data_IF_601107746175
#
_entry.id   IF_601107746175
#
_cell.length_a   1.000
_cell.length_b   1.000
_cell.length_c   1.000
_cell.angle_alpha   90.00
_cell.angle_beta   90.00
_cell.angle_gamma   90.00
#
_symmetry.space_group_name_H-M   'P 1'
#
loop_
_entity.id
_entity.type
_entity.pdbx_description
1 polymer ?
#
# COMPACT_ATOMS: atom_id res chain seq x y z
N UNK A 1 26.74 -33.59 36.66
CA UNK A 1 26.86 -32.20 38.13
C UNK A 1 27.59 -31.24 37.89
N UNK A 2 29.14 -31.66 36.97
CA UNK A 2 29.84 -30.51 37.23
C UNK A 2 29.44 -29.21 35.62
N UNK A 3 29.01 -29.67 34.24
CA UNK A 3 28.71 -28.58 33.91
C UNK A 3 27.52 -27.80 33.77
N UNK A 4 26.35 -27.83 34.83
CA UNK A 4 25.74 -26.76 35.22
C UNK A 4 26.23 -26.27 36.00
N UNK A 5 27.09 -26.87 37.04
CA UNK A 5 27.88 -25.09 38.00
C UNK A 5 28.63 -24.77 36.98
N UNK A 6 29.21 -25.49 36.15
CA UNK A 6 30.26 -24.21 34.97
C UNK A 6 29.48 -22.97 34.24
N UNK A 7 28.36 -23.64 34.23
CA UNK A 7 27.58 -22.91 33.20
C UNK A 7 26.74 -21.65 34.50
N UNK A 8 25.98 -21.74 35.19
CA UNK A 8 25.52 -20.87 36.32
C UNK A 8 27.08 -20.14 36.93
N UNK A 9 27.77 -20.25 36.95
CA UNK A 9 29.06 -19.63 37.07
C UNK A 9 29.43 -18.47 36.29
N UNK A 10 29.57 -19.10 34.95
CA UNK A 10 29.89 -18.57 34.05
C UNK A 10 28.90 -16.93 33.59
N UNK A 11 27.20 -17.57 33.82
CA UNK A 11 26.55 -16.89 34.13
C UNK A 11 26.51 -15.62 35.00
N UNK A 12 26.67 -15.91 36.30
CA UNK A 12 26.36 -14.51 37.00
C UNK A 12 27.80 -13.60 36.98
N UNK A 13 28.85 -14.33 36.90
CA UNK A 13 30.25 -13.89 36.25
C UNK A 13 29.58 -12.53 35.29
N UNK A 14 29.02 -12.98 33.82
CA UNK A 14 28.73 -12.30 32.95
C UNK A 14 27.96 -11.48 33.04
N UNK A 15 26.64 -11.61 33.83
CA UNK A 15 25.66 -10.61 33.96
C UNK A 15 26.64 -9.47 34.76
N UNK A 16 27.15 -9.91 36.14
CA UNK A 16 28.29 -8.80 36.93
C UNK A 16 28.98 -7.77 36.20
N UNK A 17 29.73 -8.63 35.48
CA UNK A 17 30.84 -7.74 34.09
C UNK A 17 30.19 -7.19 33.35
N UNK A 18 29.10 -7.16 32.80
CA UNK A 18 28.24 -6.35 32.01
C UNK A 18 27.83 -5.22 32.72
N UNK A 19 27.25 -5.41 33.57
CA UNK A 19 26.55 -4.24 34.77
C UNK A 19 27.86 -3.40 34.74
N UNK A 20 28.65 -3.71 35.21
CA UNK A 20 30.42 -3.44 35.60
C UNK A 20 31.21 -2.34 34.36
N UNK A 21 30.76 -3.17 33.19
CA UNK A 21 31.25 -2.95 31.95
C UNK A 21 30.55 -1.65 31.02
N UNK A 22 29.36 -1.40 31.56
CA UNK A 22 28.15 -1.31 30.96
C UNK A 22 28.66 -0.37 29.88
N UNK A 23 29.15 1.48 30.17
CA UNK A 23 30.14 2.40 29.38
C UNK A 23 30.53 1.67 28.18
N UNK A 24 30.99 0.81 28.19
CA UNK A 24 31.94 0.26 27.21
C UNK A 24 31.34 -0.63 26.21
N UNK A 25 30.56 -1.21 26.60
CA UNK A 25 29.05 -2.01 25.49
C UNK A 25 27.96 -1.17 25.58
N UNK A 26 27.79 -0.13 25.53
CA UNK A 26 26.83 0.57 25.46
C UNK A 26 26.58 0.66 23.28
N UNK A 27 27.73 1.00 23.18
CA UNK A 27 27.90 1.12 21.41
C UNK A 27 27.94 0.05 20.77
N UNK A 28 28.30 -1.33 21.09
CA UNK A 28 27.61 -2.33 20.47
C UNK A 28 25.98 -2.75 20.56
N UNK A 29 25.80 -2.33 22.42
CA UNK A 29 24.20 -2.38 22.90
C UNK A 29 23.42 -1.42 21.31
N UNK A 30 23.85 -0.23 21.30
CA UNK A 30 22.93 0.82 19.77
C UNK A 30 23.51 -0.03 19.08
N UNK A 31 24.58 -0.32 18.17
CA UNK A 31 24.56 -1.00 16.93
C UNK A 31 23.57 -1.72 16.92
N UNK A 32 23.80 -3.14 17.59
CA UNK A 32 22.94 -4.10 17.17
C UNK A 32 21.18 -4.01 17.70
N UNK A 33 21.06 -2.84 18.27
CA UNK A 33 19.60 -2.16 18.79
C UNK A 33 19.43 -2.03 17.23
N UNK A 34 19.86 -0.55 16.72
CA UNK A 34 19.25 0.14 15.65
C UNK A 34 19.62 -0.79 14.44
N UNK A 35 20.10 -1.88 14.39
CA UNK A 35 20.27 -2.93 12.93
C UNK A 35 19.13 -3.91 12.96
N UNK A 36 18.77 -4.23 14.41
CA UNK A 36 17.91 -5.50 13.90
C UNK A 36 16.27 -5.07 14.29
N UNK A 37 16.48 -3.46 15.05
CA UNK A 37 15.02 -2.57 14.98
C UNK A 37 14.56 -2.22 13.45
N UNK A 38 15.60 -1.73 12.55
CA UNK A 38 15.75 -1.80 11.17
C UNK A 38 15.13 -2.56 10.23
N UNK A 39 15.53 -3.61 10.49
CA UNK A 39 15.16 -5.28 9.74
C UNK A 39 13.62 -5.28 10.31
N UNK A 40 13.63 -5.26 11.85
CA UNK A 40 12.23 -5.83 12.37
C UNK A 40 11.18 -4.66 11.79
N UNK A 41 10.89 -3.76 12.12
CA UNK A 41 10.68 -2.60 11.44
C UNK A 41 10.11 -2.41 10.01
N UNK A 42 10.88 -2.90 9.03
CA UNK A 42 10.69 -3.18 7.28
C UNK A 42 9.75 -4.37 7.12
N UNK A 43 10.07 -5.27 7.84
CA UNK A 43 9.29 -6.67 8.04
C UNK A 43 7.86 -6.72 8.42
N UNK A 44 7.63 -5.68 9.29
CA UNK A 44 6.20 -5.55 10.45
C UNK A 44 5.44 -4.54 9.15
N UNK A 45 6.34 -3.89 8.44
CA UNK A 45 5.52 -2.61 7.72
C UNK A 45 5.29 -3.49 6.29
N UNK A 46 6.20 -4.47 5.89
CA UNK A 46 5.61 -5.36 4.51
C UNK A 46 4.36 -6.19 4.66
N UNK A 47 4.41 -6.46 6.16
CA UNK A 47 3.24 -7.66 6.70
C UNK A 47 2.20 -6.75 6.54
N UNK A 48 1.77 -5.69 7.46
CA UNK A 48 1.11 -5.29 7.86
C UNK A 48 -0.03 -4.57 6.38
N UNK A 49 1.14 -4.23 5.68
CA UNK A 49 0.68 -3.75 4.15
C UNK A 49 0.64 -4.78 3.47
N UNK A 50 0.48 -5.79 3.23
CA UNK A 50 0.03 -6.61 2.55
C UNK A 50 -1.50 -7.31 3.08
N UNK A 51 -1.36 -7.35 4.27
CA UNK A 51 -2.66 -8.01 5.28
C UNK A 51 -3.50 -7.05 5.10
N UNK A 52 -3.36 -5.47 5.01
CA UNK A 52 -4.09 -4.15 4.52
C UNK A 52 -4.88 -4.37 3.25
N UNK A 53 -3.78 -4.89 1.93
CA UNK A 53 -3.68 -4.65 1.09
C UNK A 53 -5.45 -6.39 0.43
N UNK A 54 -4.75 -7.52 1.42
CA UNK A 54 -5.84 -8.18 1.20
C UNK A 54 -7.00 -8.06 1.30
N UNK A 55 -7.14 -7.07 3.00
CA UNK A 55 -8.49 -7.22 3.62
C UNK A 55 -9.33 -6.40 2.48
N UNK A 56 -8.40 -5.01 2.20
CA UNK A 56 -9.25 -4.32 1.26
C UNK A 56 -9.41 -4.39 -0.54
N UNK A 57 -9.08 -5.25 -0.81
CA UNK A 57 -8.59 -5.77 -1.96
C UNK A 57 -10.34 -5.44 -2.83
N UNK A 58 -11.10 -5.93 -2.23
CA UNK A 58 -12.55 -5.68 -2.77
C UNK A 58 -12.58 -4.43 -3.20
N UNK A 59 -12.02 -3.62 -2.19
CA UNK A 59 -12.81 -2.10 -2.13
C UNK A 59 -11.54 -1.18 -3.45
N UNK A 60 -9.91 -1.65 -3.29
CA UNK A 60 -9.10 -1.75 -4.75
C UNK A 60 -9.71 -2.00 -5.67
N UNK A 61 -10.55 -3.14 -6.08
CA UNK A 61 -10.84 -3.14 -7.27
C UNK A 61 -12.20 -2.55 -7.59
N UNK A 62 -13.08 -2.39 -6.30
CA UNK A 62 -14.38 -1.72 -6.77
C UNK A 62 -15.73 -2.29 -6.76
N UNK A 63 -14.64 -3.88 -6.63
CA UNK A 63 -16.10 -5.35 -7.03
C UNK A 63 -15.27 -6.93 -6.74
N UNK A 64 -16.08 -7.40 -6.88
CA UNK A 64 -15.72 -9.12 -6.65
C UNK A 64 -15.18 -9.69 -8.08
N UNK A 65 -15.19 -8.83 -9.11
CA UNK A 65 -15.19 -8.90 -10.44
C UNK A 65 -14.76 -7.71 -10.81
N UNK A 66 -14.24 -7.11 -12.29
CA UNK A 66 -13.99 -6.14 -12.83
C UNK A 66 -13.64 -6.70 -14.29
N UNK A 67 -14.76 -6.48 -14.88
CA UNK A 67 -14.04 -6.40 -16.45
C UNK A 67 -13.91 -5.12 -17.43
N UNK A 68 -12.77 -5.22 -17.77
CA UNK A 68 -12.72 -3.49 -18.78
C UNK A 68 -12.69 -4.15 -20.05
N UNK A 69 -13.54 -4.01 -21.11
CA UNK A 69 -13.71 -4.02 -22.34
C UNK A 69 -13.26 -3.17 -23.59
N UNK A 70 -12.19 -2.06 -22.89
CA UNK A 70 -11.86 -0.70 -23.62
C UNK A 70 -12.90 0.00 -24.24
N UNK A 71 -12.82 0.12 -25.66
CA UNK A 71 -13.29 1.28 -26.18
C UNK A 71 -14.48 0.68 -26.40
N UNK A 72 -15.16 -0.50 -26.81
CA UNK A 72 -15.97 -0.60 -26.82
C UNK A 72 -17.12 -1.42 -25.56
N UNK A 73 -17.87 -1.02 -25.63
CA UNK A 73 -18.91 -1.38 -24.51
C UNK A 73 -19.23 -2.93 -24.55
N UNK A 74 -19.57 -3.42 -23.61
CA UNK A 74 -19.55 -4.78 -23.76
C UNK A 74 -21.68 -4.80 -24.26
N UNK A 75 -21.76 -5.84 -25.03
CA UNK A 75 -23.10 -6.46 -25.73
C UNK A 75 -23.97 -6.61 -24.50
N UNK A 76 -25.38 -6.27 -24.90
CA UNK A 76 -26.53 -5.94 -23.73
C UNK A 76 -26.59 -7.47 -23.17
N UNK A 77 -26.16 -8.88 -24.53
CA UNK A 77 -26.54 -9.97 -23.76
C UNK A 77 -25.84 -10.51 -22.53
N UNK A 78 -24.19 -9.76 -23.09
CA UNK A 78 -23.16 -9.79 -22.05
C UNK A 78 -23.32 -9.30 -20.57
N UNK A 79 -23.94 -7.85 -20.62
CA UNK A 79 -24.23 -7.09 -19.65
C UNK A 79 -25.49 -7.84 -18.76
N UNK A 80 -26.34 -8.52 -19.55
CA UNK A 80 -27.76 -9.23 -18.71
C UNK A 80 -27.44 -10.38 -18.12
N UNK A 81 -26.45 -10.94 -18.56
CA UNK A 81 -25.81 -12.71 -17.89
C UNK A 81 -25.11 -12.10 -17.00
N UNK A 82 -24.52 -11.40 -16.99
CA UNK A 82 -23.17 -10.72 -15.99
C UNK A 82 -24.18 -10.34 -14.88
N UNK A 83 -25.50 -9.12 -15.06
CA UNK A 83 -26.22 -8.57 -14.08
C UNK A 83 -26.91 -9.70 -13.29
N UNK A 84 -27.30 -11.30 -13.96
CA UNK A 84 -27.64 -12.24 -12.92
C UNK A 84 -26.92 -12.61 -11.66
N UNK A 85 -25.97 -12.19 -11.92
CA UNK A 85 -24.97 -13.17 -10.57
C UNK A 85 -24.61 -12.06 -9.79
N UNK A 86 -24.65 -10.59 -9.95
CA UNK A 86 -24.77 -9.76 -8.27
C UNK A 86 -25.52 -8.18 -9.02
N UNK A 87 -24.83 -7.47 -8.29
CA UNK A 87 -25.10 -5.89 -8.71
C UNK A 87 -23.99 -5.51 -10.11
N UNK A 88 -24.61 -5.06 -10.68
CA UNK A 88 -23.38 -4.29 -11.61
C UNK A 88 -23.46 -3.09 -11.73
N UNK A 89 -22.16 -2.28 -11.89
CA UNK A 89 -21.86 -0.90 -11.82
C UNK A 89 -21.04 -1.09 -13.20
N UNK A 90 -21.52 0.27 -13.98
CA UNK A 90 -20.73 0.38 -14.69
C UNK A 90 -20.27 1.52 -15.35
N UNK A 91 -18.95 2.10 -15.00
CA UNK A 91 -17.89 3.63 -15.79
C UNK A 91 -17.27 3.75 -16.83
N UNK A 92 -17.54 4.97 -17.58
CA UNK A 92 -16.47 5.25 -18.68
C UNK A 92 -15.33 6.04 -18.28
N UNK A 93 -13.86 6.04 -18.31
CA UNK A 93 -12.76 6.75 -18.35
C UNK A 93 -12.73 7.20 -19.39
N UNK A 94 -12.20 8.97 -19.55
CA UNK A 94 -12.18 8.83 -20.87
C UNK A 94 -11.37 9.97 -20.21
N UNK A 95 -10.56 11.03 -21.22
CA UNK A 95 -9.77 12.02 -21.08
C UNK A 95 -10.16 13.30 -22.23
N UNK A 96 -10.20 14.70 -21.46
CA UNK A 96 -11.12 15.91 -22.16
C UNK A 96 -10.06 17.01 -21.49
N UNK A 97 -10.61 18.01 -22.21
CA UNK A 97 -10.07 19.20 -21.70
C UNK A 97 -11.31 19.65 -20.55
N UNK A 98 -11.11 20.21 -20.14
CA UNK A 98 -11.83 20.88 -18.62
C UNK A 98 -11.43 22.62 -18.84
N UNK A 99 -12.38 23.32 -18.82
CA UNK A 99 -12.29 24.57 -18.92
C UNK A 99 -12.91 25.30 -18.00
N UNK A 100 -12.11 26.05 -17.87
CA UNK A 100 -13.13 28.05 -17.23
C UNK A 100 -12.44 28.82 -18.43
N UNK A 101 -13.73 29.78 -18.32
CA UNK A 101 -13.56 31.09 -19.14
C UNK A 101 -12.86 32.40 -19.19
N UNK A 102 -12.12 32.33 -17.89
CA UNK A 102 -11.06 33.10 -16.84
C UNK A 102 -9.65 32.50 -17.19
N UNK A 103 -9.23 30.88 -17.21
CA UNK A 103 -8.47 30.46 -16.63
C UNK A 103 -7.61 29.78 -17.23
N UNK A 104 -8.45 29.12 -18.92
CA UNK A 104 -8.08 28.59 -19.58
C UNK A 104 -8.63 27.23 -19.91
N UNK A 105 -8.04 26.29 -20.06
CA UNK A 105 -8.06 24.69 -20.06
C UNK A 105 -7.23 23.62 -19.59
N UNK A 106 -7.49 22.67 -19.03
CA UNK A 106 -6.94 21.39 -18.87
C UNK A 106 -7.22 20.08 -18.77
N UNK A 107 -6.31 19.56 -19.41
CA UNK A 107 -5.98 18.06 -19.51
C UNK A 107 -6.76 16.77 -18.48
N UNK A 108 -7.73 16.87 -18.59
CA UNK A 108 -8.23 15.96 -17.78
C UNK A 108 -8.71 14.49 -17.77
N UNK A 109 -8.09 13.46 -16.76
CA UNK A 109 -9.43 11.69 -16.40
C UNK A 109 -10.48 12.04 -16.02
N UNK A 110 -11.42 11.46 -16.59
CA UNK A 110 -13.44 11.96 -16.76
C UNK A 110 -13.49 10.83 -16.06
N UNK A 111 -13.96 10.21 -15.20
CA UNK A 111 -14.98 8.84 -14.63
C UNK A 111 -16.38 9.36 -15.05
N UNK A 112 -16.92 8.72 -15.73
CA UNK A 112 -18.51 8.63 -15.51
C UNK A 112 -18.91 7.48 -15.53
N UNK A 113 -19.65 7.85 -14.15
CA UNK A 113 -20.22 6.54 -13.36
C UNK A 113 -21.64 7.02 -13.02
N UNK A 114 -22.19 5.65 -12.89
CA UNK A 114 -23.55 5.04 -12.22
C UNK A 114 -23.82 5.28 -11.41
N UNK A 115 -24.77 5.22 -10.62
CA UNK A 115 -25.60 5.63 -9.45
C UNK A 115 -25.59 4.02 -8.36
N UNK A 116 -25.02 3.30 -8.92
CA UNK A 116 -24.44 1.99 -8.11
C UNK A 116 -23.11 2.27 -7.62
N UNK A 117 -22.47 3.24 -8.46
CA UNK A 117 -20.14 3.71 -7.72
C UNK A 117 -20.75 3.79 -7.14
N UNK A 118 -19.81 3.75 -5.82
CA UNK A 118 -19.10 2.27 -6.33
C UNK A 118 -19.65 1.29 -5.14
N UNK A 119 -19.12 -0.17 -5.54
CA UNK A 119 -20.16 -0.90 -4.90
C UNK A 119 -19.68 -1.30 -3.69
N UNK A 120 -18.29 -1.24 -3.46
CA UNK A 120 -17.50 -1.19 -2.68
C UNK A 120 -16.85 0.37 -1.92
N UNK A 121 -16.48 0.45 -0.42
CA UNK A 121 -16.37 1.91 0.12
C UNK A 121 -17.25 2.90 -0.43
N UNK A 122 -16.85 4.48 -0.64
CA UNK A 122 -17.30 5.27 -0.64
C UNK A 122 -16.97 6.34 -1.12
N UNK A 123 -17.42 7.30 -2.02
CA UNK A 123 -16.76 8.82 -2.84
C UNK A 123 -16.78 9.61 -1.10
N UNK A 124 -15.57 10.22 -0.42
CA UNK A 124 -15.68 11.48 0.47
C UNK A 124 -15.59 12.56 -0.58
N UNK A 125 -16.01 13.48 -0.22
CA UNK A 125 -16.38 14.56 -0.84
C UNK A 125 -16.65 16.02 0.02
N UNK A 126 -16.26 17.07 -0.27
CA UNK A 126 -16.75 18.18 0.47
C UNK A 126 -17.32 18.79 -0.29
N UNK A 127 -18.89 19.42 -0.04
CA UNK A 127 -19.53 18.59 0.59
C UNK A 127 -19.55 17.21 0.95
N UNK A 128 -20.20 16.33 1.87
CA UNK A 128 -20.33 14.99 2.20
C UNK A 128 -21.47 14.65 1.21
N UNK A 129 -22.43 15.04 1.01
CA UNK A 129 -23.56 14.62 0.00
C UNK A 129 -23.37 15.33 -1.12
N UNK A 130 -22.34 15.57 -1.78
CA UNK A 130 -21.89 15.84 -3.45
C UNK A 130 -22.04 14.51 -4.01
N UNK A 131 -21.79 13.67 -3.72
CA UNK A 131 -21.61 12.48 -4.61
C UNK A 131 -23.30 11.73 -4.69
N UNK A 132 -24.07 12.15 -3.83
CA UNK A 132 -25.37 11.67 -4.00
C UNK A 132 -25.99 12.90 -4.70
N UNK A 133 -26.02 14.09 -4.53
CA UNK A 133 -26.45 15.47 -5.90
C UNK A 133 -25.97 15.09 -7.13
N UNK A 134 -24.99 14.50 -7.70
CA UNK A 134 -24.07 13.61 -9.19
C UNK A 134 -25.54 13.71 -9.46
N UNK A 135 -26.52 12.98 -9.28
CA UNK A 135 -27.19 11.95 -9.94
C UNK A 135 -28.74 13.03 -9.97
N UNK A 136 -28.86 13.85 -9.03
CA UNK A 136 -30.17 14.57 -9.01
C UNK A 136 -30.31 15.59 -10.17
N UNK A 137 -31.30 15.36 -11.07
CA UNK A 137 -31.47 16.61 -12.51
C UNK A 137 -31.69 17.81 -11.83
N UNK A 138 -30.97 19.02 -12.37
CA UNK A 138 -30.23 20.27 -12.38
C UNK A 138 -30.67 20.77 -13.81
N UNK A 139 -30.47 21.97 -13.82
CA UNK A 139 -30.68 22.85 -14.66
C UNK A 139 -29.00 22.62 -15.23
N UNK A 140 -28.54 22.85 -14.28
CA UNK A 140 -26.60 22.73 -15.54
C UNK A 140 -26.09 20.98 -14.74
N UNK A 141 -25.60 19.96 -15.28
CA UNK A 141 -25.42 19.34 -14.88
C UNK A 141 -23.91 19.10 -13.29
N UNK A 142 -23.91 18.22 -13.05
CA UNK A 142 -23.16 18.38 -11.58
C UNK A 142 -21.85 17.66 -12.02
N UNK A 143 -20.75 18.38 -11.44
CA UNK A 143 -18.98 17.84 -11.73
C UNK A 143 -18.79 17.60 -10.63
N UNK A 144 -18.36 16.72 -9.82
CA UNK A 144 -16.87 16.59 -8.75
C UNK A 144 -15.44 16.49 -9.22
N UNK A 145 -14.32 17.64 -8.88
CA UNK A 145 -13.39 17.71 -9.23
C UNK A 145 -12.26 17.29 -8.17
N UNK A 146 -10.85 17.10 -8.19
CA UNK A 146 -10.40 16.86 -7.25
C UNK A 146 -9.38 18.38 -7.06
N UNK A 147 -8.60 18.20 -6.06
CA UNK A 147 -8.05 19.21 -5.46
C UNK A 147 -6.86 19.86 -6.47
N UNK A 148 -6.40 19.33 -7.49
CA UNK A 148 -5.71 19.65 -7.92
C UNK A 148 -6.44 20.76 -9.22
N UNK A 149 -7.05 20.30 -9.59
CA UNK A 149 -8.25 21.27 -10.80
C UNK A 149 -8.72 22.21 -9.98
N UNK A 150 -9.25 22.34 -8.44
CA UNK A 150 -9.88 22.74 -7.87
C UNK A 150 -8.50 24.66 -7.36
N UNK A 151 -7.42 23.96 -7.05
CA UNK A 151 -6.81 25.00 -7.26
C UNK A 151 -6.08 25.75 -8.19
N UNK A 152 -5.76 25.30 -9.42
CA UNK A 152 -5.47 25.42 -10.35
C UNK A 152 -6.22 26.32 -11.27
N UNK A 153 -7.98 26.32 -11.13
CA UNK A 153 -8.84 26.90 -11.38
C UNK A 153 -9.28 27.91 -10.22
N UNK A 154 -8.79 27.77 -9.49
CA UNK A 154 -9.50 28.71 -8.14
C UNK A 154 -10.90 28.61 -7.74
N UNK A 155 -10.83 27.25 -7.74
CA UNK A 155 -12.88 26.63 -8.18
C UNK A 155 -13.34 27.00 -6.44
N UNK A 156 -14.88 27.19 -6.72
CA UNK A 156 -15.73 26.93 -5.51
C UNK A 156 -16.27 26.31 -5.81
N UNK A 157 -17.46 24.96 -4.65
CA UNK A 157 -18.57 24.89 -4.73
C UNK A 157 -19.94 25.43 -5.36
N UNK A 158 -20.22 25.35 -6.60
CA UNK A 158 -21.27 26.13 -7.62
C UNK A 158 -20.76 27.15 -8.34
N UNK A 159 -19.45 27.21 -8.50
CA UNK A 159 -18.40 27.80 -10.01
C UNK A 159 -19.15 26.68 -10.94
N UNK A 160 -19.17 27.38 -12.20
CA UNK A 160 -18.65 26.67 -13.57
C UNK A 160 -17.36 26.78 -14.44
N UNK A 161 -17.76 24.90 -14.70
CA UNK A 161 -16.50 24.29 -15.82
C UNK A 161 -17.36 24.02 -16.68
N UNK A 162 -16.22 23.48 -17.99
CA UNK A 162 -17.24 23.52 -19.28
C UNK A 162 -16.14 22.28 -20.22
N UNK A 163 -17.14 21.43 -20.66
CA UNK A 163 -16.93 20.05 -21.06
C UNK A 163 -17.21 19.74 -22.09
N UNK A 164 -16.34 19.26 -23.22
CA UNK A 164 -16.97 19.47 -24.41
C UNK A 164 -18.26 20.18 -25.05
N UNK A 165 -17.99 21.80 -24.29
CA UNK A 165 -18.84 22.35 -25.12
C UNK A 165 -20.07 22.85 -24.25
N UNK A 166 -20.19 21.76 -22.85
CA UNK A 166 -21.27 21.49 -22.28
C UNK A 166 -20.89 22.09 -20.81
N UNK A 167 -21.49 23.32 -20.21
CA UNK A 167 -21.15 23.22 -18.96
C UNK A 167 -21.98 22.50 -17.63
N UNK A 168 -20.75 22.82 -16.66
CA UNK A 168 -21.02 21.46 -15.32
C UNK A 168 -20.69 22.49 -14.51
N UNK A 169 -21.69 22.23 -13.21
CA UNK A 169 -21.70 23.09 -12.41
C UNK A 169 -20.59 22.12 -10.92
N UNK A 170 -19.84 22.58 -10.36
CA UNK A 170 -18.98 22.25 -9.36
C UNK A 170 -19.77 21.72 -8.41
N UNK A 171 -20.23 20.81 -8.18
CA UNK A 171 -21.04 20.17 -6.87
C UNK A 171 -20.43 19.96 -5.39
N UNK A 172 -19.25 19.49 -5.73
CA UNK A 172 -18.15 19.11 -4.58
C UNK A 172 -17.03 18.53 -4.97
N UNK A 173 -15.69 19.28 -3.67
CA UNK A 173 -14.64 18.28 -3.90
C UNK A 173 -14.17 17.09 -3.56
N UNK A 174 -13.37 16.25 -4.56
CA UNK A 174 -13.37 14.86 -4.18
C UNK A 174 -12.03 14.93 -3.35
N UNK A 175 -11.89 14.16 -2.24
CA UNK A 175 -10.78 13.75 -1.33
C UNK A 175 -11.02 12.51 -1.29
N UNK A 176 -11.72 11.27 -1.67
CA UNK A 176 -11.24 9.73 -1.50
C UNK A 176 -11.97 8.97 -2.58
N UNK A 177 -11.77 8.25 -3.23
CA UNK A 177 -12.63 7.48 -4.15
C UNK A 177 -12.30 6.13 -4.29
N UNK A 178 -12.50 5.38 -3.98
CA UNK A 178 -12.40 3.86 -4.02
C UNK A 178 -11.34 3.79 -5.53
N UNK A 179 -10.94 2.63 -5.53
CA UNK A 179 -10.74 1.90 -7.14
C UNK A 179 -10.03 3.23 -7.34
N UNK A 180 -8.53 3.80 -7.15
CA UNK A 180 -7.68 4.52 -7.68
C UNK A 180 -6.94 4.40 -8.51
N UNK A 181 -6.77 4.38 -9.83
CA UNK A 181 -5.62 3.82 -10.81
C UNK A 181 -4.54 5.34 -10.27
N UNK A 182 -3.19 4.76 -10.12
CA UNK A 182 -2.18 5.81 -9.37
C UNK A 182 -2.13 6.79 -10.48
N UNK A 183 -2.48 7.13 -11.97
CA UNK A 183 -2.63 8.62 -12.59
C UNK A 183 -3.41 9.76 -11.74
N UNK A 184 -4.22 8.67 -11.15
CA UNK A 184 -5.63 9.84 -10.72
C UNK A 184 -4.95 10.33 -8.91
N UNK A 185 -4.04 10.03 -8.42
CA UNK A 185 -3.16 10.19 -6.94
C UNK A 185 -2.73 11.83 -7.40
N UNK A 186 -2.45 12.07 -8.69
CA UNK A 186 -1.51 12.95 -8.53
C UNK A 186 -2.09 13.47 -10.11
N UNK A 187 -2.65 13.05 -10.88
CA UNK A 187 -3.24 14.31 -11.96
C UNK A 187 -4.49 14.88 -11.66
N UNK A 188 -5.12 15.77 -12.69
CA UNK A 188 -6.21 16.20 -12.57
C UNK A 188 -7.44 15.12 -12.88
N UNK A 189 -8.06 15.18 -11.98
CA UNK A 189 -9.66 14.13 -12.28
C UNK A 189 -11.07 14.69 -11.56
N UNK A 190 -11.54 14.49 -12.70
CA UNK A 190 -13.04 14.29 -12.29
C UNK A 190 -14.10 13.54 -12.21
N UNK A 191 -15.15 13.45 -11.60
CA UNK A 191 -16.49 12.68 -12.11
C UNK A 191 -17.71 13.19 -12.27
N UNK A 192 -17.96 12.90 -12.89
CA UNK A 192 -19.69 13.30 -13.50
C UNK A 192 -20.41 12.09 -13.39
N UNK A 193 -21.78 12.04 -13.92
CA UNK A 193 -22.62 11.19 -13.99
C UNK A 193 -22.75 10.18 -15.57
N UNK A 194 -22.69 9.36 -15.50
CA UNK A 194 -23.46 8.08 -16.87
C UNK A 194 -24.19 9.10 -17.61
N UNK A 195 -25.12 8.75 -17.32
CA UNK A 195 -26.47 9.45 -17.93
C UNK A 195 -25.83 11.26 -18.98
N UNK A 196 -25.23 12.08 -18.65
CA UNK A 196 -24.65 13.02 -18.85
C UNK A 196 -23.17 12.82 -19.83
N UNK A 197 -22.63 11.38 -19.80
CA UNK A 197 -21.61 11.22 -20.44
C UNK A 197 -22.55 10.57 -21.63
N UNK A 198 -23.38 9.69 -21.68
CA UNK A 198 -24.15 9.33 -22.63
C UNK A 198 -24.78 10.29 -24.11
N UNK A 199 -24.81 12.01 -22.98
CA UNK A 199 -25.62 13.11 -24.04
C UNK A 199 -24.51 13.59 -25.17
N UNK A 200 -22.78 13.28 -24.96
CA UNK A 200 -21.83 13.60 -25.33
C UNK A 200 -22.37 12.64 -26.95
N UNK A 201 -22.30 11.33 -27.09
CA UNK A 201 -23.07 10.86 -28.16
C UNK A 201 -21.09 10.58 -28.63
N UNK A 202 -19.88 10.75 -27.82
CA UNK A 202 -18.61 9.95 -27.99
C UNK A 202 -18.33 9.00 -28.43
N UNK A 203 -19.36 7.93 -29.77
CA UNK A 203 -19.37 7.04 -30.59
C UNK A 203 -17.82 6.77 -31.33
N UNK A 204 -17.12 7.95 -31.73
CA UNK A 204 -16.66 7.99 -32.71
C UNK A 204 -15.36 7.71 -32.50
N UNK A 205 -14.62 6.98 -33.79
CA UNK A 205 -13.47 7.08 -33.85
C UNK A 205 -11.93 7.62 -33.08
N UNK A 206 -11.21 7.51 -32.69
CA UNK A 206 -10.42 8.71 -31.99
C UNK A 206 -10.66 9.37 -30.49
N UNK A 207 -12.02 8.90 -29.95
CA UNK A 207 -11.63 8.80 -28.30
C UNK A 207 -11.26 7.76 -27.46
N UNK A 208 -10.47 8.09 -26.40
CA UNK A 208 -10.04 6.90 -25.90
C UNK A 208 -10.78 6.28 -24.73
N UNK A 209 -12.20 5.81 -24.97
CA UNK A 209 -13.12 5.73 -23.73
C UNK A 209 -12.53 4.28 -23.06
N UNK A 210 -12.77 3.71 -22.19
CA UNK A 210 -12.19 2.42 -21.22
C UNK A 210 -13.54 2.32 -20.49
N UNK A 211 -14.15 1.63 -20.69
CA UNK A 211 -15.42 1.11 -20.19
C UNK A 211 -15.30 -0.39 -19.26
N UNK A 212 -15.53 -0.05 -18.16
CA UNK A 212 -15.33 -0.80 -17.30
C UNK A 212 -16.58 -1.39 -15.97
N UNK A 213 -17.07 -2.61 -16.01
CA UNK A 213 -17.90 -3.36 -15.56
C UNK A 213 -17.50 -3.67 -14.30
N UNK A 214 -17.97 -3.17 -13.09
CA UNK A 214 -18.06 -4.04 -11.86
C UNK A 214 -18.66 -4.80 -11.37
N UNK A 215 -18.63 -5.83 -10.84
CA UNK A 215 -20.04 -6.64 -10.21
C UNK A 215 -19.47 -7.08 -8.65
N UNK A 216 -20.50 -6.85 -8.16
CA UNK A 216 -20.93 -7.07 -6.54
C UNK A 216 -21.33 -8.59 -6.57
N UNK A 217 -21.02 -9.71 -6.14
CA UNK A 217 -21.87 -10.93 -6.31
C UNK A 217 -22.74 -11.30 -5.27
N UNK A 218 -23.81 -11.76 -5.69
CA UNK A 218 -24.66 -12.42 -4.08
C UNK A 218 -23.93 -13.38 -3.80
N UNK A 219 -24.43 -13.42 -2.26
CA UNK A 219 -23.18 -13.95 -0.92
C UNK A 219 -23.92 -15.64 -1.23
N UNK A 220 -24.78 -16.09 -1.97
CA UNK A 220 -25.42 -17.37 -2.15
C UNK A 220 -24.89 -18.19 -3.16
N UNK A 221 -23.53 -18.28 -3.41
CA UNK A 221 -23.27 -19.04 -4.12
C UNK A 221 -21.74 -18.77 -4.24
N UNK A 222 -20.53 -20.13 -4.59
CA UNK A 222 -19.31 -20.01 -4.51
C UNK A 222 -18.54 -18.99 -5.51
N UNK A 223 -18.43 -18.10 -4.98
CA UNK A 223 -17.85 -16.81 -5.96
C UNK A 223 -16.66 -17.59 -7.20
N UNK A 224 -16.04 -18.21 -7.01
CA UNK A 224 -14.94 -18.80 -7.52
C UNK A 224 -15.76 -19.34 -8.56
N UNK A 225 -16.36 -19.84 -8.31
CA UNK A 225 -17.79 -21.16 -9.63
C UNK A 225 -18.20 -20.26 -10.85
N UNK A 226 -18.57 -18.93 -9.85
CA UNK A 226 -19.24 -17.68 -10.70
C UNK A 226 -18.33 -17.55 -11.74
N UNK A 227 -16.79 -16.66 -10.78
CA UNK A 227 -15.60 -16.47 -11.99
C UNK A 227 -15.78 -16.53 -12.67
N UNK A 228 -15.56 -18.30 -12.61
CA UNK A 228 -15.01 -19.08 -13.87
C UNK A 228 -16.23 -19.40 -14.62
N UNK A 229 -17.31 -19.46 -14.42
CA UNK A 229 -18.30 -19.13 -15.47
C UNK A 229 -18.43 -18.12 -16.52
N UNK A 230 -18.11 -17.05 -15.56
CA UNK A 230 -18.34 -15.52 -16.09
C UNK A 230 -17.22 -15.21 -16.98
N UNK A 231 -15.89 -16.01 -16.93
CA UNK A 231 -14.59 -16.21 -17.74
C UNK A 231 -14.70 -16.77 -18.72
N UNK A 232 -15.19 -18.11 -18.62
CA UNK A 232 -15.41 -18.69 -19.71
C UNK A 232 -16.52 -18.61 -20.88
N UNK A 233 -17.47 -17.68 -20.50
CA UNK A 233 -18.16 -17.03 -21.03
C UNK A 233 -17.90 -16.42 -21.94
N UNK A 234 -17.10 -15.23 -21.38
CA UNK A 234 -16.37 -13.71 -22.01
C UNK A 234 -14.90 -14.04 -23.06
N UNK A 235 -14.18 -15.48 -22.69
CA UNK A 235 -13.01 -16.01 -22.99
C UNK A 235 -12.96 -15.69 -24.78
N UNK A 236 -14.00 -15.45 -25.26
CA UNK A 236 -13.73 -15.59 -26.57
C UNK A 236 -13.24 -14.41 -27.58
N UNK A 237 -13.45 -13.29 -26.08
CA UNK A 237 -12.98 -12.11 -26.76
C UNK A 237 -11.46 -11.59 -26.12
N UNK A 238 -10.33 -11.18 -27.07
CA UNK A 238 -9.22 -11.26 -26.21
C UNK A 238 -8.73 -9.65 -25.77
N UNK A 239 -9.92 -8.65 -26.60
CA UNK A 239 -10.24 -7.38 -25.95
C UNK A 239 -10.50 -7.41 -24.43
N UNK A 240 -11.38 -7.72 -23.85
CA UNK A 240 -12.07 -7.82 -22.78
C UNK A 240 -10.87 -8.54 -21.54
N UNK A 241 -10.52 -7.55 -20.84
CA UNK A 241 -9.14 -8.23 -19.59
C UNK A 241 -10.55 -7.83 -18.26
N UNK A 242 -10.26 -9.41 -17.38
CA UNK A 242 -11.03 -9.62 -16.52
C UNK A 242 -9.96 -9.53 -15.36
N UNK A 243 -10.32 -8.84 -13.97
CA UNK A 243 -9.47 -8.86 -12.87
C UNK A 243 -10.38 -8.99 -12.05
N UNK A 244 -9.66 -9.93 -10.90
CA UNK A 244 -10.21 -10.44 -9.54
C UNK A 244 -9.62 -9.48 -8.53
N UNK A 245 -9.83 -9.16 -7.34
CA UNK A 245 -9.56 -8.58 -6.44
C UNK A 245 -7.85 -9.04 -6.03
N UNK A 246 -7.35 -10.32 -5.92
CA UNK A 246 -5.93 -10.35 -6.36
C UNK A 246 -5.13 -9.87 -7.63
N UNK A 247 -5.99 -9.78 -8.17
CA UNK A 247 -5.08 -8.86 -9.76
C UNK A 247 -5.42 -7.05 -9.49
N UNK A 248 -6.69 -7.13 -9.47
CA UNK A 248 -6.71 -4.64 -9.09
C UNK A 248 -5.29 -4.95 -8.24
N UNK A 249 -4.95 -5.61 -7.16
CA UNK A 249 -4.05 -5.36 -6.02
C UNK A 249 -2.63 -5.85 -6.70
N UNK A 250 -2.49 -5.96 -7.78
CA UNK A 250 -1.25 -6.48 -8.33
C UNK A 250 -0.02 -5.49 -8.38
N UNK A 251 -0.45 -4.36 -9.11
CA UNK A 251 0.37 -3.00 -8.90
C UNK A 251 0.81 -3.02 -7.74
N UNK A 252 -0.20 -2.50 -6.48
CA UNK A 252 0.19 -2.25 -5.92
C UNK A 252 1.04 -2.96 -4.86
N UNK A 253 1.30 -4.52 -4.93
CA UNK A 253 1.44 -5.40 -4.49
C UNK A 253 2.88 -5.34 -5.38
N UNK A 254 3.52 -5.54 -6.59
CA UNK A 254 4.59 -5.01 -7.08
C UNK A 254 5.41 -3.65 -6.27
N UNK A 255 4.60 -2.79 -6.21
CA UNK A 255 5.25 -1.61 -5.99
C UNK A 255 6.01 -1.69 -4.14
N UNK A 256 5.00 -1.92 -3.88
CA UNK A 256 5.54 -2.39 -1.99
C UNK A 256 6.39 -3.46 -1.96
N UNK A 257 7.01 -4.74 -2.87
CA UNK A 257 7.32 -6.01 -2.88
C UNK A 257 8.75 -5.04 -3.08
N UNK A 258 8.84 -4.25 -4.06
CA UNK A 258 10.09 -3.62 -5.01
C UNK A 258 10.74 -2.63 -3.88
N UNK A 259 9.75 -1.96 -3.03
CA UNK A 259 10.09 -0.97 -2.11
C UNK A 259 10.66 -2.04 -1.00
N UNK A 260 9.97 -3.09 -0.48
CA UNK A 260 10.80 -3.87 0.65
C UNK A 260 11.99 -4.19 0.42
N UNK A 261 12.09 -4.89 -1.04
CA UNK A 261 13.31 -4.94 -1.30
C UNK A 261 14.70 -4.08 -1.46
N UNK A 262 14.21 -3.23 -1.39
CA UNK A 262 15.22 -2.07 -1.55
C UNK A 262 15.52 -1.50 -0.30
N UNK A 263 14.49 -1.43 0.65
CA UNK A 263 14.66 -1.20 2.05
C UNK A 263 15.33 -2.36 2.66
N UNK A 264 15.32 -3.84 2.30
CA UNK A 264 15.62 -4.97 2.65
C UNK A 264 17.50 -5.19 2.45
N UNK A 265 17.53 -4.24 1.40
CA UNK A 265 19.19 -4.42 0.82
C UNK A 265 19.92 -2.89 1.98
N UNK A 266 19.50 -2.04 1.49
CA UNK A 266 20.17 -0.83 2.41
C UNK A 266 20.45 -1.46 4.47
N UNK A 267 19.12 -2.72 4.68
CA UNK A 267 19.16 -2.73 5.85
C UNK A 267 20.49 -4.06 6.30
N UNK A 268 20.70 -4.71 5.15
CA UNK A 268 21.64 -5.60 5.09
C UNK A 268 23.20 -5.16 5.10
N UNK A 269 23.16 -4.02 3.90
CA UNK A 269 24.37 -3.18 4.24
C UNK A 269 24.28 -2.19 5.57
N UNK A 270 23.55 -2.17 6.01
CA UNK A 270 23.52 -1.17 7.27
C UNK A 270 24.28 -1.95 8.86
N UNK A 271 23.87 -3.59 8.41
CA UNK A 271 24.25 -4.52 9.23
C UNK A 271 24.90 -5.06 9.20
N UNK A 272 26.22 -4.90 8.20
CA UNK A 272 27.40 -5.29 7.60
C UNK A 272 28.11 -4.30 8.61
N UNK A 273 27.99 -2.58 8.47
CA UNK A 273 28.75 -1.95 8.58
C UNK A 273 28.57 -1.95 10.06
N UNK A 274 27.60 -2.43 10.78
CA UNK A 274 27.55 -2.28 11.97
C UNK A 274 28.20 -3.66 12.61
N UNK A 275 28.25 -4.26 11.55
CA UNK A 275 29.02 -5.91 12.01
C UNK A 275 30.79 -5.83 12.05
N UNK A 276 31.19 -4.60 11.26
CA UNK A 276 32.31 -3.84 11.48
C UNK A 276 32.32 -2.73 12.66
N UNK A 277 31.67 -2.18 13.01
CA UNK A 277 31.46 -1.76 13.90
C UNK A 277 31.89 -2.57 15.38
N UNK A 278 30.67 -3.01 15.70
CA UNK A 278 30.82 -4.15 16.81
C UNK A 278 32.17 -5.19 16.58
N UNK A 279 32.51 -5.91 15.51
CA UNK A 279 33.94 -6.18 15.93
C UNK A 279 35.52 -5.31 16.11
N UNK A 280 35.59 -4.25 15.60
CA UNK A 280 36.42 -3.21 16.47
C UNK A 280 36.06 -2.94 17.89
N UNK A 281 34.61 -2.62 18.31
CA UNK A 281 34.67 -2.33 19.22
C UNK A 281 34.77 -3.65 20.52
N UNK A 282 34.22 -4.37 19.89
CA UNK A 282 34.33 -5.42 20.98
C UNK A 282 36.06 -6.30 21.03
N UNK A 283 37.19 -5.87 20.25
CA UNK A 283 38.42 -5.69 20.46
C UNK A 283 38.91 -4.85 21.49
N UNK A 284 38.44 -3.72 21.09
CA UNK A 284 38.65 -2.68 21.63
C UNK A 284 38.36 -3.13 23.44
N UNK A 285 37.32 -3.51 23.31
CA UNK A 285 36.58 -4.28 24.76
C UNK A 285 37.73 -5.25 25.36
N UNK A 286 37.97 -6.09 25.10
CA UNK A 286 38.88 -7.59 25.24
C UNK A 286 40.39 -6.92 25.58
N UNK A 287 41.00 -5.54 24.23
CA UNK A 287 42.22 -5.38 24.47
C UNK A 287 42.22 -4.49 26.39
N UNK A 288 40.76 -3.74 26.57
CA UNK A 288 40.85 -2.87 27.81
C UNK A 288 40.67 -4.04 29.36
N UNK A 289 40.19 -5.53 28.75
CA UNK A 289 40.55 -6.74 29.72
C UNK A 289 41.24 -7.23 30.03
N UNK A 290 42.26 -6.83 29.07
CA UNK A 290 43.49 -7.88 29.06
C UNK A 290 43.95 -7.87 30.27
N UNK A 291 43.98 -7.22 31.23
CA UNK A 291 44.74 -7.07 32.63
C UNK A 291 43.80 -7.85 33.42
N UNK A 292 42.72 -8.30 33.51
CA UNK A 292 41.47 -9.19 33.92
C UNK A 292 42.27 -10.13 33.78
N UNK A 293 41.93 -10.46 32.10
CA UNK A 293 42.11 -12.08 31.74
C UNK A 293 43.67 -12.38 32.14
N UNK A 294 44.59 -11.45 32.38
CA UNK A 294 46.11 -12.02 33.15
C UNK A 294 46.03 -12.29 34.18
N UNK A 295 44.99 -11.58 34.88
CA UNK A 295 44.87 -11.85 36.49
C UNK A 295 43.90 -13.62 36.37
N UNK A 296 43.01 -13.78 35.51
CA UNK A 296 42.04 -14.81 35.25
C UNK A 296 42.97 -15.74 35.69
N UNK A 297 43.84 -15.95 34.51
CA UNK A 297 44.61 -16.97 34.38
C UNK A 297 45.82 -17.17 34.89
N UNK A 298 46.62 -16.39 35.53
CA UNK A 298 47.35 -16.62 36.69
C UNK A 298 46.30 -17.10 38.11
N UNK A 299 45.39 -17.09 38.03
CA UNK A 299 44.26 -17.65 38.92
C UNK A 299 44.10 -18.88 38.83
N UNK A 300 44.12 -19.51 37.89
CA UNK A 300 44.61 -21.22 37.08
C UNK A 300 43.07 -21.29 36.11
N UNK A 301 42.17 -20.17 35.71
CA UNK A 301 41.12 -20.07 34.74
C UNK A 301 41.52 -20.82 33.05
N UNK A 302 41.41 -21.99 33.03
CA UNK A 302 41.64 -22.16 31.76
C UNK A 302 41.02 -21.44 30.36
N UNK A 303 41.81 -21.37 29.75
CA UNK A 303 41.29 -20.20 28.55
C UNK A 303 39.96 -20.53 27.95
N UNK A 304 39.48 -21.77 28.00
CA UNK A 304 38.44 -21.89 27.24
C UNK A 304 37.16 -21.45 28.27
N UNK A 305 37.15 -21.34 29.48
CA UNK A 305 36.04 -20.70 30.11
C UNK A 305 35.98 -19.49 30.12
N UNK A 306 36.82 -18.23 30.22
CA UNK A 306 37.55 -17.52 29.68
C UNK A 306 36.46 -17.03 28.43
N UNK A 307 37.23 -17.84 27.39
CA UNK A 307 36.37 -17.29 26.19
C UNK A 307 34.75 -17.82 26.20
N UNK A 308 34.33 -18.66 27.22
CA UNK A 308 32.65 -18.89 27.28
C UNK A 308 32.08 -17.60 27.74
N UNK A 309 33.30 -17.23 28.73
CA UNK A 309 32.62 -16.24 29.57
C UNK A 309 32.18 -14.75 28.45
N UNK A 310 33.25 -14.67 27.54
CA UNK A 310 33.12 -13.11 27.23
C UNK A 310 32.16 -13.23 25.76
N UNK A 311 32.13 -14.58 25.32
CA UNK A 311 30.99 -15.23 23.96
C UNK A 311 29.31 -15.33 25.02
N UNK A 312 29.60 -15.50 25.87
CA UNK A 312 28.38 -15.47 27.06
C UNK A 312 27.66 -14.47 26.87
N UNK A 313 28.32 -13.28 27.46
CA UNK A 313 28.20 -11.61 27.74
C UNK A 313 27.78 -11.06 26.40
N UNK A 314 28.22 -11.84 25.17
CA UNK A 314 28.24 -11.15 23.78
C UNK A 314 26.48 -11.77 23.48
N UNK A 315 26.01 -13.00 23.94
CA UNK A 315 25.35 -13.38 23.23
C UNK A 315 23.75 -13.05 24.27
N UNK A 316 24.08 -12.36 25.58
CA UNK A 316 23.11 -12.08 26.67
C UNK A 316 22.70 -10.65 25.76
N UNK A 317 23.69 -9.83 24.93
CA UNK A 317 23.52 -8.19 24.92
C UNK A 317 22.59 -8.38 23.39
N UNK A 318 23.23 -9.60 22.61
CA UNK A 318 22.36 -9.63 21.74
C UNK A 318 21.08 -10.11 22.02
N UNK A 319 20.54 -11.45 22.98
CA UNK A 319 19.44 -11.51 23.31
C UNK A 319 18.53 -10.60 23.49
N UNK A 320 18.93 -9.83 24.63
CA UNK A 320 17.96 -7.98 24.99
C UNK A 320 17.63 -7.30 23.66
N UNK A 321 19.15 -7.56 22.71
CA UNK A 321 18.81 -6.41 22.19
C UNK A 321 17.76 -6.66 21.23
N UNK A 322 17.42 -7.66 20.81
CA UNK A 322 16.67 -9.04 19.75
C UNK A 322 14.90 -8.70 20.67
N UNK A 323 14.83 -8.89 21.91
CA UNK A 323 13.47 -9.04 22.55
C UNK A 323 13.38 -7.47 22.09
N UNK A 324 13.90 -5.93 22.53
CA UNK A 324 13.74 -4.83 22.78
C UNK A 324 13.29 -4.02 21.15
N UNK A 325 14.52 -4.69 20.42
CA UNK A 325 14.15 -4.59 18.67
C UNK A 325 12.52 -5.14 17.94
N UNK A 326 11.90 -6.10 18.69
CA UNK A 326 10.76 -6.74 18.49
C UNK A 326 9.76 -5.66 18.96
N UNK A 327 9.76 -5.38 20.33
CA UNK A 327 8.77 -4.88 21.43
C UNK A 327 8.57 -3.69 21.07
N UNK A 328 9.41 -2.69 20.23
CA UNK A 328 9.21 -1.79 19.47
C UNK A 328 9.33 -1.37 18.42
#
# INVERSE_FOLDING_TARGET
>A
MSYLREFYFIHQYAVRDIKRSFKSLWIIFITLFISLFLLSSIFTIKTSLNYEIEINSKELLGGDLEISSGINPLSEEIIKKISESGQLSQTVKFHTMVSREDKGSIFTDIRAIDKFYPLYGSIQTNPKESSQTLFLGSSNPGILINENIQNQFELEVGDNVTILNKKFTVQGIILSVPNLDGAMIFGEFAIISKNEFEKFNLTSAGSFLDYDYRLKMNDNENTQSQIQKIKSFINNDKTIKIRTPKDGSQNLRRAINNFSHFLSLVSVSAMLIAGIGISNTFLSFINKKSLSIAIQKSLGFFSRTIKLIYFYEILLILFITSILSYLL
#
